data_IF_897603563179
#
_entry.id   IF_897603563179
#
_cell.length_a   1.000
_cell.length_b   1.000
_cell.length_c   1.000
_cell.angle_alpha   90.00
_cell.angle_beta   90.00
_cell.angle_gamma   90.00
#
_symmetry.space_group_name_H-M   'P 1'
#
loop_
_entity.id
_entity.type
_entity.pdbx_description
1 polymer ?
#
# COMPACT_ATOMS: atom_id res chain seq x y z
N UNK A 1 -83.77 -17.76 42.56
CA UNK A 1 -82.77 -17.36 43.11
C UNK A 1 -83.57 -16.36 44.46
N UNK A 2 -83.45 -16.91 45.64
CA UNK A 2 -84.26 -15.76 46.26
C UNK A 2 -82.97 -14.50 46.43
N UNK A 3 -84.06 -13.71 46.39
CA UNK A 3 -83.96 -12.01 46.47
C UNK A 3 -82.83 -11.21 47.24
N UNK A 4 -82.85 -12.31 48.66
CA UNK A 4 -81.80 -12.17 49.82
C UNK A 4 -80.40 -12.71 49.22
N UNK A 5 -80.13 -13.74 48.60
CA UNK A 5 -79.13 -14.19 48.20
C UNK A 5 -78.24 -13.46 47.29
N UNK A 6 -79.11 -12.75 45.97
CA UNK A 6 -78.53 -11.54 45.21
C UNK A 6 -78.29 -10.53 46.24
N UNK A 7 -78.54 -9.94 46.81
CA UNK A 7 -78.16 -9.57 48.09
C UNK A 7 -76.46 -9.40 48.61
N UNK A 8 -76.70 -10.79 49.40
CA UNK A 8 -75.26 -11.09 49.92
C UNK A 8 -74.10 -11.33 49.13
N UNK A 9 -74.21 -11.78 48.10
CA UNK A 9 -73.73 -11.67 46.65
C UNK A 9 -72.93 -10.41 45.93
N UNK A 10 -73.62 -9.32 46.03
CA UNK A 10 -73.20 -7.95 45.81
C UNK A 10 -72.75 -7.31 46.72
N UNK A 11 -73.07 -7.97 48.24
CA UNK A 11 -72.06 -7.10 49.62
C UNK A 11 -70.71 -7.73 49.68
N UNK A 12 -71.00 -9.19 49.32
CA UNK A 12 -69.42 -9.67 49.24
C UNK A 12 -68.59 -9.05 48.03
N UNK A 13 -69.49 -9.12 46.79
CA UNK A 13 -68.24 -8.33 45.47
C UNK A 13 -67.72 -7.58 46.07
N UNK A 14 -68.95 -6.19 46.80
CA UNK A 14 -68.21 -5.01 46.89
C UNK A 14 -67.38 -5.00 47.97
N UNK A 15 -67.12 -5.72 49.10
CA UNK A 15 -66.21 -5.84 50.18
C UNK A 15 -65.13 -6.49 49.65
N UNK A 16 -65.15 -7.22 48.54
CA UNK A 16 -63.75 -7.97 47.92
C UNK A 16 -63.08 -7.15 47.09
N UNK A 17 -64.08 -6.55 46.40
CA UNK A 17 -63.57 -5.12 45.22
C UNK A 17 -62.73 -4.00 46.16
N UNK A 18 -63.30 -3.60 47.51
CA UNK A 18 -62.31 -2.59 48.28
C UNK A 18 -61.32 -3.30 48.97
N UNK A 19 -61.23 -4.81 49.12
CA UNK A 19 -59.65 -5.40 49.68
C UNK A 19 -58.47 -5.58 48.23
N UNK A 20 -59.00 -5.83 47.27
CA UNK A 20 -58.38 -6.11 45.77
C UNK A 20 -57.94 -4.68 45.50
N UNK A 21 -58.88 -3.73 45.98
CA UNK A 21 -58.55 -2.35 45.24
C UNK A 21 -57.19 -1.56 46.75
N UNK A 22 -57.30 -1.87 47.69
CA UNK A 22 -56.15 -1.62 48.71
C UNK A 22 -54.55 -2.55 48.44
N UNK A 23 -55.18 -4.21 48.37
CA UNK A 23 -54.06 -4.56 47.79
C UNK A 23 -52.89 -4.12 46.81
N UNK A 24 -53.91 -3.62 45.75
CA UNK A 24 -53.07 -3.42 44.63
C UNK A 24 -52.17 -2.12 44.57
N UNK A 25 -52.97 -0.82 45.25
CA UNK A 25 -51.82 -0.16 46.57
C UNK A 25 -50.71 -0.34 46.84
N UNK A 26 -50.94 -1.39 47.83
CA UNK A 26 -49.95 -1.87 48.54
C UNK A 26 -48.66 -2.50 47.58
N UNK A 27 -48.94 -3.27 46.96
CA UNK A 27 -48.31 -3.87 45.66
C UNK A 27 -47.90 -3.00 44.80
N UNK A 28 -48.32 -1.80 44.29
CA UNK A 28 -47.68 -1.19 43.51
C UNK A 28 -46.70 -0.31 44.21
N UNK A 29 -46.84 0.01 45.78
CA UNK A 29 -45.44 0.55 46.44
C UNK A 29 -45.04 -0.31 46.66
N UNK A 30 -44.97 -1.82 47.09
CA UNK A 30 -43.66 -2.41 47.05
C UNK A 30 -42.96 -2.74 46.10
N UNK A 31 -43.83 -2.98 44.98
CA UNK A 31 -42.84 -2.93 43.35
C UNK A 31 -42.15 -1.84 43.39
N UNK A 32 -42.50 -0.97 43.32
CA UNK A 32 -41.68 0.48 43.44
C UNK A 32 -40.22 0.84 44.32
N UNK A 33 -40.68 0.55 45.20
CA UNK A 33 -39.83 -0.01 46.29
C UNK A 33 -38.73 -0.78 45.52
N UNK A 34 -39.05 -2.05 45.63
CA UNK A 34 -38.22 -3.77 45.12
C UNK A 34 -37.24 -3.14 43.93
N UNK A 35 -38.54 -1.92 43.00
CA UNK A 35 -37.30 -1.93 41.52
C UNK A 35 -35.93 -0.52 41.89
N UNK A 36 -36.21 0.07 43.02
CA UNK A 36 -35.42 1.31 42.95
C UNK A 36 -34.22 0.96 44.25
N UNK A 37 -34.85 0.04 44.45
CA UNK A 37 -33.61 -0.90 45.65
C UNK A 37 -32.63 -1.71 45.58
N UNK A 38 -33.16 -2.88 44.47
CA UNK A 38 -32.75 -3.86 44.07
C UNK A 38 -32.07 -4.14 42.48
N UNK A 39 -32.52 -3.35 41.65
CA UNK A 39 -32.67 -3.39 40.46
C UNK A 39 -31.76 -2.67 40.16
N UNK A 40 -32.39 -1.18 40.28
CA UNK A 40 -32.01 0.33 39.09
C UNK A 40 -31.93 1.02 40.01
N UNK A 41 -30.40 1.53 40.57
CA UNK A 41 -30.34 2.74 41.09
C UNK A 41 -30.15 4.38 39.54
N UNK A 42 -30.66 5.11 39.35
CA UNK A 42 -31.15 6.09 38.57
C UNK A 42 -29.65 7.26 39.18
N UNK A 43 -29.68 7.37 40.21
CA UNK A 43 -28.38 8.50 40.42
C UNK A 43 -26.84 7.77 39.80
N UNK A 44 -26.60 6.50 39.83
CA UNK A 44 -25.41 5.87 39.30
C UNK A 44 -25.61 5.60 38.19
N UNK A 45 -25.99 5.27 37.07
CA UNK A 45 -26.85 5.72 35.61
C UNK A 45 -26.27 7.42 35.32
N UNK A 46 -27.12 8.07 35.79
CA UNK A 46 -27.18 9.29 35.76
C UNK A 46 -25.80 10.23 35.77
N UNK A 47 -24.73 9.33 36.79
CA UNK A 47 -23.45 10.05 36.88
C UNK A 47 -22.40 9.15 35.56
N UNK A 48 -22.98 8.12 35.27
CA UNK A 48 -21.75 7.22 34.58
C UNK A 48 -21.94 7.95 33.09
N UNK A 49 -23.59 8.09 32.74
CA UNK A 49 -23.75 8.97 31.41
C UNK A 49 -23.19 10.30 31.80
N UNK A 50 -23.06 10.96 32.43
CA UNK A 50 -22.24 12.09 32.46
C UNK A 50 -20.59 12.26 32.51
N UNK A 51 -20.41 11.35 33.33
CA UNK A 51 -19.08 10.63 33.12
C UNK A 51 -18.80 10.18 31.56
N UNK A 52 -19.42 9.32 30.87
CA UNK A 52 -18.98 9.01 29.25
C UNK A 52 -18.95 10.13 28.43
N UNK A 53 -20.42 11.22 28.62
CA UNK A 53 -20.32 12.25 27.89
C UNK A 53 -18.77 13.54 28.01
N UNK A 54 -18.39 13.17 29.54
CA UNK A 54 -17.64 14.33 29.66
C UNK A 54 -16.30 13.72 28.17
N UNK A 55 -15.60 12.08 28.95
CA UNK A 55 -15.17 11.73 28.21
C UNK A 55 -14.74 12.00 26.81
N UNK A 56 -16.31 11.52 26.16
CA UNK A 56 -16.64 11.44 24.61
C UNK A 56 -15.95 13.24 24.25
N UNK A 57 -16.20 14.30 24.84
CA UNK A 57 -15.86 15.55 24.79
C UNK A 57 -14.55 16.03 24.74
N UNK A 58 -13.78 15.22 25.76
CA UNK A 58 -12.41 14.75 26.25
C UNK A 58 -11.49 14.90 24.57
N UNK A 59 -12.24 13.18 24.44
CA UNK A 59 -11.76 12.86 23.40
C UNK A 59 -11.70 13.20 21.80
N UNK A 60 -12.99 14.19 21.82
CA UNK A 60 -12.99 14.80 20.28
C UNK A 60 -12.31 16.02 20.16
N UNK A 61 -12.24 16.97 21.43
CA UNK A 61 -11.19 18.02 21.16
C UNK A 61 -9.74 17.21 21.08
N UNK A 62 -9.50 16.31 21.66
CA UNK A 62 -8.33 15.52 21.24
C UNK A 62 -7.46 15.44 20.01
N UNK A 63 -9.08 14.76 19.32
CA UNK A 63 -9.20 14.24 18.12
C UNK A 63 -8.80 16.09 17.28
N UNK A 64 -9.78 17.03 17.17
CA UNK A 64 -9.41 17.91 16.32
C UNK A 64 -8.01 18.68 16.69
N UNK A 65 -7.77 18.80 17.67
CA UNK A 65 -5.92 19.01 18.14
C UNK A 65 -4.90 18.47 17.39
N UNK A 66 -5.34 16.94 17.34
CA UNK A 66 -4.38 15.79 16.59
C UNK A 66 -4.64 16.29 15.10
N UNK A 67 -6.00 16.32 14.13
CA UNK A 67 -6.35 16.61 12.91
C UNK A 67 -5.48 18.08 12.61
N UNK A 68 -5.78 19.61 13.49
CA UNK A 68 -4.72 20.49 13.36
C UNK A 68 -3.10 20.43 13.37
N UNK A 69 -2.64 19.42 14.12
CA UNK A 69 -1.18 19.47 14.34
C UNK A 69 -0.52 18.76 12.72
N UNK A 70 -1.65 17.54 12.52
CA UNK A 70 -1.28 16.58 11.47
C UNK A 70 -1.20 17.42 10.28
N UNK A 71 -2.10 18.48 9.97
CA UNK A 71 -2.58 19.12 9.41
C UNK A 71 -1.13 20.59 8.55
N UNK A 72 -0.99 20.80 9.95
CA UNK A 72 -0.08 21.54 10.36
C UNK A 72 1.61 21.49 9.45
N UNK A 73 1.78 19.69 9.90
CA UNK A 73 2.78 18.86 9.62
C UNK A 73 2.60 18.71 8.01
N UNK A 74 1.57 18.72 7.48
CA UNK A 74 1.96 18.05 5.71
C UNK A 74 2.07 19.73 5.19
N UNK A 75 1.37 21.17 6.21
CA UNK A 75 1.65 21.94 5.22
C UNK A 75 2.53 22.51 5.02
N UNK A 76 3.93 22.21 6.43
CA UNK A 76 5.41 22.18 6.17
C UNK A 76 5.78 21.47 5.40
N UNK A 77 5.87 20.22 5.29
CA UNK A 77 6.06 19.09 4.76
C UNK A 77 6.18 19.15 3.00
N UNK A 78 4.93 20.49 2.75
CA UNK A 78 4.39 20.31 1.49
C UNK A 78 5.29 21.79 1.16
N UNK A 79 5.53 22.87 1.58
CA UNK A 79 6.72 23.76 1.92
C UNK A 79 7.91 23.79 1.51
N UNK A 80 8.34 22.47 2.29
CA UNK A 80 9.76 21.89 2.32
C UNK A 80 9.74 20.92 0.89
N UNK A 81 8.87 20.34 0.37
CA UNK A 81 9.01 19.48 -0.83
C UNK A 81 9.10 20.88 -1.72
N UNK A 82 8.24 21.84 -2.05
CA UNK A 82 8.42 22.95 -2.95
C UNK A 82 9.86 23.58 -2.71
N UNK A 83 10.41 23.83 -1.59
CA UNK A 83 11.56 24.23 -1.30
C UNK A 83 12.82 23.55 -2.25
N UNK A 84 13.18 22.06 -1.65
CA UNK A 84 13.23 21.21 -2.50
C UNK A 84 13.25 21.21 -4.42
N UNK A 85 12.38 21.43 -4.45
CA UNK A 85 12.22 21.19 -6.18
C UNK A 85 12.80 22.51 -6.37
N UNK A 86 12.42 23.68 -5.98
CA UNK A 86 12.75 24.60 -6.41
C UNK A 86 14.43 25.56 -6.27
N UNK A 87 15.02 24.38 -5.37
CA UNK A 87 16.27 24.40 -5.60
C UNK A 87 16.82 23.36 -6.22
N UNK A 88 16.50 22.28 -6.65
CA UNK A 88 16.63 20.99 -7.49
C UNK A 88 16.69 21.87 -9.08
N UNK A 89 15.48 22.78 -9.26
CA UNK A 89 15.02 23.13 -10.60
C UNK A 89 16.59 24.53 -10.49
N UNK A 90 16.58 25.35 -9.92
CA UNK A 90 17.96 26.10 -9.42
C UNK A 90 19.16 25.10 -10.27
N UNK A 91 19.70 24.21 -9.33
CA UNK A 91 20.51 23.37 -9.74
C UNK A 91 20.69 22.14 -11.30
N UNK A 92 19.68 22.47 -11.44
CA UNK A 92 19.34 22.04 -12.89
C UNK A 92 19.72 23.41 -14.01
N UNK A 93 18.98 24.36 -13.58
CA UNK A 93 18.78 25.56 -14.73
C UNK A 93 20.87 26.31 -14.23
N UNK A 94 21.22 25.71 -13.58
CA UNK A 94 22.52 26.67 -12.82
C UNK A 94 22.98 27.47 -14.27
N UNK A 95 23.11 26.44 -15.22
CA UNK A 95 23.77 26.81 -16.66
C UNK A 95 22.74 28.66 -17.14
N UNK A 96 22.15 28.94 -16.34
CA UNK A 96 21.36 30.32 -17.03
C UNK A 96 22.03 31.47 -15.66
N UNK A 97 23.06 31.12 -14.94
CA UNK A 97 23.80 31.99 -14.34
C UNK A 97 24.20 33.28 -14.58
N UNK A 98 24.01 34.30 -14.42
CA UNK A 98 24.94 35.49 -14.93
C UNK A 98 26.55 35.41 -14.36
N UNK A 99 27.51 35.63 -15.55
CA UNK A 99 28.44 35.81 -15.46
C UNK A 99 29.13 36.71 -15.67
N UNK A 100 30.49 37.61 -15.74
CA UNK A 100 30.85 38.46 -15.75
C UNK A 100 30.88 39.56 -16.76
N UNK A 101 30.93 38.50 -17.61
CA UNK A 101 31.10 38.86 -19.54
C UNK A 101 29.59 39.29 -20.18
N UNK A 102 28.34 38.23 -19.83
CA UNK A 102 27.40 38.33 -20.36
C UNK A 102 26.12 37.97 -19.10
N UNK A 103 25.48 39.01 -18.99
CA UNK A 103 24.14 39.38 -18.38
C UNK A 103 23.45 37.78 -18.16
N UNK A 104 23.36 37.14 -17.42
CA UNK A 104 21.83 36.08 -17.49
C UNK A 104 20.89 36.25 -17.61
N UNK A 105 19.57 35.86 -18.42
CA UNK A 105 18.56 35.97 -18.22
C UNK A 105 17.57 36.50 -17.33
N UNK A 106 17.91 35.81 -15.96
CA UNK A 106 16.97 36.75 -15.03
C UNK A 106 18.03 37.80 -13.99
N UNK A 107 19.27 38.17 -14.47
CA UNK A 107 20.01 39.61 -14.24
C UNK A 107 20.29 40.32 -15.61
N UNK A 108 18.80 40.76 -15.94
CA UNK A 108 18.83 41.62 -17.46
C UNK A 108 19.25 43.03 -17.31
N UNK A 109 20.37 43.43 -17.36
CA UNK A 109 21.15 45.21 -17.66
C UNK A 109 19.78 46.10 -17.66
N UNK A 110 18.97 46.04 -17.89
CA UNK A 110 17.94 47.02 -18.04
C UNK A 110 17.18 47.10 -16.40
N UNK A 111 16.93 46.17 -15.21
CA UNK A 111 16.80 45.97 -13.98
C UNK A 111 17.63 46.20 -13.33
N UNK A 112 17.06 47.29 -12.44
CA UNK A 112 17.78 47.83 -11.03
C UNK A 112 18.25 46.48 -9.91
N UNK A 113 17.81 45.69 -9.90
CA UNK A 113 18.12 44.67 -8.88
C UNK A 113 17.83 43.46 -9.75
N UNK A 114 18.88 42.55 -9.07
CA UNK A 114 18.33 40.96 -9.86
C UNK A 114 17.34 40.65 -9.39
N UNK A 115 16.75 39.23 -10.54
CA UNK A 115 15.73 38.80 -9.61
C UNK A 115 15.72 37.89 -8.83
N UNK A 116 14.53 37.29 -7.63
CA UNK A 116 15.08 36.86 -7.21
C UNK A 116 15.78 35.22 -7.04
N UNK A 117 15.11 34.80 -8.47
CA UNK A 117 15.36 33.55 -9.22
C UNK A 117 17.12 33.71 -9.64
N UNK A 118 17.50 35.07 -9.45
CA UNK A 118 19.38 34.81 -9.80
C UNK A 118 19.88 34.76 -8.73
N UNK A 119 19.88 35.25 -7.66
CA UNK A 119 20.03 34.98 -6.12
C UNK A 119 19.92 33.76 -5.14
N UNK A 120 19.28 32.87 -6.18
CA UNK A 120 18.91 31.05 -5.75
C UNK A 120 20.16 30.95 -6.32
N UNK A 121 20.21 30.81 -7.74
CA UNK A 121 21.07 30.36 -8.91
C UNK A 121 22.58 30.82 -8.74
N UNK A 122 22.52 31.84 -7.73
CA UNK A 122 24.03 32.10 -7.40
C UNK A 122 24.36 31.11 -6.42
N UNK A 123 23.28 30.61 -5.07
CA UNK A 123 23.43 29.77 -4.17
C UNK A 123 23.35 28.50 -4.11
N UNK A 124 22.51 28.08 -5.77
CA UNK A 124 22.57 27.00 -5.62
C UNK A 124 24.38 26.13 -6.50
N UNK A 125 24.34 24.91 -6.41
CA UNK A 125 25.33 24.21 -6.95
C UNK A 125 25.35 23.39 -8.33
N UNK A 126 25.83 23.59 -9.41
CA UNK A 126 24.98 22.71 -10.49
C UNK A 126 25.13 21.26 -10.39
N UNK A 127 24.15 20.78 -10.70
CA UNK A 127 23.92 18.70 -11.13
C UNK A 127 25.15 18.23 -11.69
N UNK A 128 26.25 17.98 -10.86
CA UNK A 128 27.03 17.14 -11.55
C UNK A 128 26.76 15.66 -11.71
N UNK A 129 26.59 15.53 -13.38
CA UNK A 129 26.30 14.18 -13.69
C UNK A 129 27.24 12.84 -13.49
N UNK A 130 27.07 12.40 -12.68
CA UNK A 130 28.15 10.98 -12.63
C UNK A 130 28.03 10.23 -13.70
N UNK A 131 29.47 10.56 -14.25
CA UNK A 131 29.50 9.77 -15.84
C UNK A 131 29.46 8.43 -15.77
N UNK A 132 28.60 7.29 -16.06
CA UNK A 132 28.23 6.20 -15.85
C UNK A 132 29.94 5.10 -16.29
N UNK A 133 29.96 4.50 -15.16
CA UNK A 133 31.40 4.05 -15.43
C UNK A 133 30.81 3.27 -16.74
N UNK A 134 32.21 3.25 -18.13
CA UNK A 134 31.96 2.90 -19.19
C UNK A 134 32.32 1.47 -18.77
N UNK A 135 31.31 0.94 -19.14
CA UNK A 135 31.85 -1.01 -19.26
C UNK A 135 32.63 -0.83 -20.63
N UNK A 136 33.48 -1.11 -21.22
CA UNK A 136 34.21 -1.38 -22.21
C UNK A 136 33.67 -2.12 -23.02
N UNK A 137 32.63 -2.00 -23.62
CA UNK A 137 32.04 -2.68 -25.03
C UNK A 137 32.97 -3.54 -25.92
N UNK A 138 33.49 -5.17 -25.71
CA UNK A 138 34.10 -5.47 -27.12
C UNK A 138 33.77 -5.27 -27.79
N UNK A 139 34.78 -3.52 -28.64
CA UNK A 139 34.73 -3.74 -30.59
C UNK A 139 34.59 -5.13 -30.59
N UNK A 140 33.24 -5.41 -31.51
CA UNK A 140 32.96 -5.88 -32.55
C UNK A 140 33.71 -5.41 -33.93
N UNK A 141 34.46 -6.71 -34.14
CA UNK A 141 35.49 -6.15 -35.32
C UNK A 141 34.76 -6.01 -36.72
N UNK A 142 34.72 -4.82 -37.83
CA UNK A 142 34.03 -4.48 -38.46
C UNK A 142 34.52 -5.92 -39.66
N UNK A 143 34.69 -6.94 -39.14
CA UNK A 143 35.05 -8.07 -40.06
C UNK A 143 34.11 -9.29 -39.83
N UNK A 144 33.40 -9.45 -38.71
CA UNK A 144 32.27 -10.06 -38.60
C UNK A 144 30.89 -9.75 -39.14
N UNK A 145 31.03 -9.01 -39.13
CA UNK A 145 29.52 -8.01 -39.78
C UNK A 145 29.33 -8.33 -41.28
N UNK A 146 30.80 -8.32 -41.75
CA UNK A 146 31.00 -8.86 -43.81
C UNK A 146 30.61 -10.00 -43.81
N UNK A 147 30.76 -10.96 -42.70
CA UNK A 147 30.69 -12.94 -43.20
C UNK A 147 29.21 -13.00 -43.23
N UNK A 148 28.49 -12.37 -42.49
CA UNK A 148 27.37 -12.74 -42.60
C UNK A 148 26.43 -12.35 -44.01
N UNK A 149 27.31 -11.00 -44.81
CA UNK A 149 26.21 -10.67 -46.03
C UNK A 149 26.57 -12.04 -47.28
N UNK A 150 27.97 -12.54 -46.96
CA UNK A 150 28.00 -13.55 -47.93
C UNK A 150 27.62 -15.15 -48.60
N UNK A 151 26.62 -15.41 -47.21
CA UNK A 151 25.67 -16.60 -46.80
C UNK A 151 24.84 -16.33 -47.52
N UNK A 152 24.26 -14.95 -48.09
CA UNK A 152 22.78 -14.75 -48.16
C UNK A 152 22.38 -14.13 -49.73
N UNK A 153 23.35 -14.37 -50.39
CA UNK A 153 22.93 -14.26 -52.09
C UNK A 153 21.76 -15.00 -52.35
N UNK A 154 20.49 -14.96 -52.68
CA UNK A 154 19.84 -15.56 -53.56
C UNK A 154 19.73 -15.83 -55.01
N UNK A 155 19.84 -17.21 -55.50
CA UNK A 155 20.38 -17.01 -56.76
C UNK A 155 19.34 -16.08 -57.66
N UNK A 156 20.11 -15.46 -58.69
CA UNK A 156 19.54 -14.37 -60.16
C UNK A 156 18.81 -15.68 -60.51
N UNK A 157 17.44 -15.84 -60.70
CA UNK A 157 16.79 -17.07 -61.45
C UNK A 157 17.16 -16.42 -62.81
N UNK A 158 18.03 -17.28 -63.59
CA UNK A 158 17.70 -17.10 -65.41
C UNK A 158 16.30 -17.54 -65.81
N UNK A 159 16.00 -17.07 -66.91
CA UNK A 159 14.64 -17.08 -68.06
C UNK A 159 14.83 -18.62 -67.99
N UNK A 160 13.80 -19.73 -67.49
CA UNK A 160 13.95 -20.80 -68.56
C UNK A 160 12.93 -21.06 -69.58
N UNK A 161 13.51 -22.55 -70.68
CA UNK A 161 12.48 -22.07 -72.00
C UNK A 161 11.21 -21.96 -71.64
N UNK A 162 10.06 -21.88 -72.73
CA UNK A 162 8.72 -22.41 -72.62
C UNK A 162 8.39 -23.43 -72.20
N UNK A 163 8.20 -23.85 -71.23
CA UNK A 163 7.55 -25.25 -71.13
C UNK A 163 6.21 -25.73 -71.91
N UNK A 164 5.93 -26.29 -72.66
CA UNK A 164 4.81 -26.56 -72.96
C UNK A 164 4.60 -28.25 -72.19
N UNK A 165 3.82 -27.52 -70.99
CA UNK A 165 3.83 -28.56 -69.81
C UNK A 165 2.55 -29.77 -69.96
N UNK A 166 3.52 -30.81 -70.86
CA UNK A 166 2.58 -31.88 -70.47
C UNK A 166 1.92 -32.50 -68.89
N UNK A 167 0.81 -33.04 -68.83
CA UNK A 167 0.25 -33.91 -67.65
C UNK A 167 1.79 -34.40 -66.84
N UNK A 168 1.35 -34.15 -65.50
CA UNK A 168 2.54 -34.81 -65.05
C UNK A 168 2.34 -35.85 -64.44
N UNK A 169 3.04 -36.94 -64.97
CA UNK A 169 2.46 -38.62 -64.31
C UNK A 169 2.42 -38.39 -63.58
N UNK A 170 1.29 -39.17 -62.63
CA UNK A 170 1.22 -38.95 -60.83
C UNK A 170 -0.55 -38.87 -61.12
N UNK A 171 -0.22 -38.68 -59.33
CA UNK A 171 -1.48 -38.82 -58.51
C UNK A 171 -1.73 -37.37 -58.12
N UNK A 172 -0.72 -36.07 -59.24
CA UNK A 172 -0.74 -34.65 -58.94
C UNK A 172 -1.99 -34.35 -59.11
N UNK A 173 -2.73 -33.20 -58.69
CA UNK A 173 -3.69 -32.94 -58.54
C UNK A 173 -3.88 -31.42 -60.77
N UNK A 174 -4.58 -31.13 -60.73
CA UNK A 174 -5.03 -30.50 -61.94
C UNK A 174 -4.47 -29.13 -61.91
N UNK A 175 -3.56 -28.58 -62.48
CA UNK A 175 -2.86 -27.23 -62.27
C UNK A 175 -4.01 -26.17 -62.11
N UNK A 176 -5.43 -26.47 -62.57
CA UNK A 176 -6.04 -25.22 -62.52
C UNK A 176 -6.69 -25.50 -60.60
N UNK A 177 -6.92 -26.75 -60.36
CA UNK A 177 -6.84 -26.79 -58.75
C UNK A 177 -5.75 -25.70 -57.95
N UNK A 178 -4.83 -26.39 -57.94
CA UNK A 178 -3.79 -25.82 -57.58
C UNK A 178 -3.52 -24.37 -57.55
N UNK A 179 -3.87 -23.61 -59.09
CA UNK A 179 -3.73 -22.32 -59.06
C UNK A 179 -4.84 -21.66 -57.72
N UNK A 180 -6.49 -22.32 -58.12
CA UNK A 180 -7.76 -22.05 -56.92
C UNK A 180 -7.10 -22.06 -55.76
N UNK A 181 -6.23 -22.99 -55.12
CA UNK A 181 -6.18 -23.29 -53.70
C UNK A 181 -4.76 -21.83 -53.25
N UNK A 182 -3.83 -21.78 -54.55
CA UNK A 182 -2.92 -20.27 -54.53
C UNK A 182 -3.02 -19.35 -54.26
N UNK A 183 -4.55 -18.83 -55.11
CA UNK A 183 -5.22 -18.00 -55.31
C UNK A 183 -6.30 -17.69 -54.14
N UNK A 184 -6.88 -18.74 -53.37
CA UNK A 184 -7.82 -18.51 -52.44
C UNK A 184 -7.59 -16.98 -51.36
N UNK A 185 -8.35 -16.56 -51.61
CA UNK A 185 -8.33 -15.49 -50.34
C UNK A 185 -8.40 -15.76 -49.14
N UNK A 186 -7.52 -14.82 -48.36
CA UNK A 186 -7.10 -14.96 -47.23
C UNK A 186 -8.28 -14.73 -46.11
N UNK A 187 -8.64 -15.72 -45.58
CA UNK A 187 -9.70 -15.94 -44.39
C UNK A 187 -9.30 -15.15 -43.51
N UNK A 188 -10.03 -13.85 -42.28
CA UNK A 188 -8.83 -13.29 -41.75
C UNK A 188 -9.11 -14.22 -40.11
N UNK A 189 -7.96 -14.43 -39.86
CA UNK A 189 -7.73 -14.83 -38.91
C UNK A 189 -8.41 -14.41 -37.59
N UNK A 190 -9.11 -15.50 -36.25
CA UNK A 190 -9.64 -15.23 -35.12
C UNK A 190 -8.92 -13.57 -34.32
N UNK A 191 -7.79 -13.44 -34.19
CA UNK A 191 -6.67 -12.43 -34.20
C UNK A 191 -7.53 -10.99 -34.57
N UNK A 192 -7.54 -11.21 -36.13
CA UNK A 192 -8.04 -10.06 -36.82
C UNK A 192 -9.76 -10.06 -36.39
N UNK A 193 -10.49 -10.89 -36.20
CA UNK A 193 -12.00 -10.49 -35.60
C UNK A 193 -12.27 -9.84 -34.70
N UNK A 194 -11.32 -10.32 -33.58
CA UNK A 194 -11.19 -9.51 -32.17
C UNK A 194 -10.57 -8.16 -32.20
N UNK A 195 -11.57 -7.03 -31.58
CA UNK A 195 -10.88 -5.88 -31.28
C UNK A 195 -9.39 -5.81 -30.44
N UNK A 196 -8.76 -5.24 -31.23
CA UNK A 196 -6.69 -4.74 -30.45
C UNK A 196 -6.96 -4.53 -29.28
N UNK A 197 -8.02 -3.88 -28.79
CA UNK A 197 -7.87 -3.36 -27.20
C UNK A 197 -8.70 -4.39 -26.32
N UNK A 198 -9.51 -5.36 -27.03
CA UNK A 198 -10.11 -6.11 -25.79
C UNK A 198 -9.68 -6.66 -24.91
N UNK A 199 -8.50 -6.73 -24.57
CA UNK A 199 -7.97 -7.75 -23.71
C UNK A 199 -7.24 -5.97 -22.28
N UNK A 200 -6.94 -5.25 -22.81
CA UNK A 200 -7.13 -4.02 -22.16
C UNK A 200 -8.14 -3.56 -21.61
N UNK A 201 -9.37 -3.77 -22.35
CA UNK A 201 -10.70 -2.94 -21.38
C UNK A 201 -11.17 -4.31 -20.35
N UNK A 202 -10.87 -5.84 -20.98
CA UNK A 202 -11.12 -6.81 -19.61
C UNK A 202 -10.81 -6.55 -18.51
N UNK A 203 -9.01 -6.66 -18.99
CA UNK A 203 -8.12 -5.88 -17.26
C UNK A 203 -8.69 -5.09 -16.61
N UNK A 204 -9.35 -3.58 -17.44
CA UNK A 204 -9.72 -2.11 -16.85
C UNK A 204 -11.33 -2.55 -16.39
N UNK A 205 -11.83 -3.20 -16.44
CA UNK A 205 -13.21 -3.36 -15.72
C UNK A 205 -12.77 -4.63 -15.22
N UNK A 206 -12.32 -5.62 -14.75
CA UNK A 206 -11.98 -6.29 -13.79
C UNK A 206 -10.97 -5.28 -12.22
N UNK A 207 -10.20 -4.76 -12.62
CA UNK A 207 -9.54 -3.76 -12.04
C UNK A 207 -10.66 -3.03 -10.90
N UNK A 208 -11.41 -2.34 -12.24
CA UNK A 208 -12.22 -1.59 -11.49
C UNK A 208 -13.62 -2.27 -10.65
N UNK A 209 -13.69 -3.48 -10.83
CA UNK A 209 -14.98 -4.10 -9.66
C UNK A 209 -13.71 -5.12 -8.55
N UNK A 210 -12.32 -4.90 -8.53
CA UNK A 210 -11.73 -5.08 -7.43
C UNK A 210 -11.67 -3.77 -6.62
N UNK A 211 -11.68 -2.89 -7.45
CA UNK A 211 -11.30 -1.68 -6.96
C UNK A 211 -13.22 -1.25 -5.98
N UNK A 212 -13.74 -1.34 -6.44
CA UNK A 212 -15.21 -1.27 -6.03
C UNK A 212 -15.57 -2.01 -4.74
N UNK A 213 -14.88 -3.37 -4.49
CA UNK A 213 -15.12 -4.38 -3.34
C UNK A 213 -13.85 -4.47 -2.24
N UNK A 214 -12.50 -3.06 -2.43
CA UNK A 214 -11.64 -2.94 -2.04
C UNK A 214 -12.73 -1.89 -0.52
N UNK A 215 -12.03 -2.74 0.67
CA UNK A 215 -12.25 -1.73 2.37
C UNK A 215 -11.56 -0.94 2.28
N UNK A 216 -10.35 -1.07 1.96
CA UNK A 216 -8.93 -0.59 2.46
C UNK A 216 -7.94 -0.33 0.89
N UNK A 217 -7.79 0.67 0.79
CA UNK A 217 -6.52 1.06 -0.12
C UNK A 217 -5.38 0.93 0.29
N UNK A 218 -5.04 0.50 1.66
CA UNK A 218 -3.33 0.15 1.47
C UNK A 218 -2.93 -1.09 0.93
N UNK A 219 -2.28 -1.09 0.11
CA UNK A 219 -1.70 -2.33 -0.41
C UNK A 219 -0.81 -3.72 1.16
N UNK A 220 -1.51 -4.59 0.57
CA UNK A 220 -0.85 -5.47 1.36
C UNK A 220 1.02 -5.89 1.79
N UNK A 221 1.28 -5.49 1.98
CA UNK A 221 2.99 -5.27 2.25
C UNK A 221 3.14 -6.60 2.92
N UNK A 222 4.04 -7.40 2.64
CA UNK A 222 4.84 -8.48 3.79
C UNK A 222 5.52 -8.11 4.34
N UNK A 223 5.07 -9.18 5.59
CA UNK A 223 5.68 -8.40 7.29
C UNK A 223 7.04 -8.02 7.32
N UNK A 224 7.91 -8.38 6.18
CA UNK A 224 8.97 -7.95 6.19
C UNK A 224 9.41 -6.64 5.85
N UNK A 225 8.57 -6.29 4.63
CA UNK A 225 8.44 -4.73 5.00
C UNK A 225 7.71 -3.81 5.18
N UNK A 226 6.81 -4.21 6.14
CA UNK A 226 5.40 -2.99 6.44
C UNK A 226 5.84 -2.02 7.47
N UNK A 227 7.06 -1.75 8.27
CA UNK A 227 7.70 -1.33 9.13
C UNK A 227 9.33 -0.68 8.47
N UNK A 228 9.83 -0.82 7.36
CA UNK A 228 10.87 -0.27 7.47
C UNK A 228 10.84 1.35 7.01
N UNK A 229 9.76 1.36 6.60
CA UNK A 229 9.34 3.22 5.92
C UNK A 229 8.36 4.30 6.81
N UNK A 230 7.79 3.00 7.97
CA UNK A 230 6.30 3.59 8.17
C UNK A 230 7.11 4.44 9.97
N UNK A 231 7.48 5.55 9.92
CA UNK A 231 7.15 6.56 11.26
C UNK A 231 5.88 5.59 12.18
N UNK A 232 6.05 5.17 13.48
CA UNK A 232 5.62 4.97 14.18
C UNK A 232 4.28 5.82 14.70
N UNK A 233 3.26 6.00 14.37
CA UNK A 233 2.18 7.08 15.58
C UNK A 233 1.82 5.93 16.34
N UNK A 234 1.82 7.20 17.80
CA UNK A 234 1.53 6.51 18.85
C UNK A 234 -0.24 6.49 18.52
N UNK A 235 -0.90 5.43 19.06
CA UNK A 235 -2.57 6.08 19.22
C UNK A 235 -3.07 7.00 20.47
N UNK A 236 -3.17 7.92 20.49
CA UNK A 236 -3.95 8.68 21.17
C UNK A 236 -4.36 8.40 22.75
N UNK A 237 -4.61 7.10 22.54
CA UNK A 237 -5.03 6.50 23.88
C UNK A 237 -3.95 5.86 24.50
N UNK A 238 -2.95 5.30 23.94
CA UNK A 238 -1.43 5.13 24.69
C UNK A 238 -0.60 6.08 25.27
N UNK A 239 -1.20 7.22 25.60
CA UNK A 239 -0.50 8.24 26.45
C UNK A 239 -0.81 8.38 27.42
N UNK A 240 -0.29 7.30 27.97
CA UNK A 240 -0.46 7.02 29.70
C UNK A 240 0.54 8.33 30.11
N UNK A 241 0.07 8.24 31.87
CA UNK A 241 1.03 9.41 32.58
C UNK A 241 2.33 8.53 32.66
N UNK A 242 2.22 7.30 32.50
CA UNK A 242 3.44 6.55 32.87
C UNK A 242 4.41 6.65 31.35
N UNK A 243 4.11 7.44 30.38
CA UNK A 243 4.81 7.42 29.03
C UNK A 243 4.71 6.04 28.48
N UNK A 244 5.11 5.71 27.50
CA UNK A 244 5.02 4.15 26.72
C UNK A 244 6.18 3.73 27.97
N UNK A 245 5.33 2.59 28.16
CA UNK A 245 6.89 1.28 28.63
C UNK A 245 7.51 0.88 27.94
N UNK A 246 8.86 1.19 28.25
CA UNK A 246 9.98 0.82 27.16
C UNK A 246 9.82 -0.54 27.11
N UNK A 247 9.01 -1.37 26.13
CA UNK A 247 9.34 -2.47 25.40
C UNK A 247 9.91 -2.39 24.52
N UNK A 248 11.22 -3.30 25.81
CA UNK A 248 11.94 -3.20 24.51
C UNK A 248 13.37 -2.78 25.27
N UNK A 249 13.61 -2.26 26.59
CA UNK A 249 14.88 -2.03 27.01
C UNK A 249 15.36 -3.11 27.86
N UNK A 250 14.95 -3.99 28.00
CA UNK A 250 15.12 -5.20 28.49
C UNK A 250 14.51 -6.65 27.76
N UNK A 251 15.12 -6.67 26.96
CA UNK A 251 14.73 -7.66 25.96
C UNK A 251 14.39 -9.31 26.60
N UNK A 252 13.49 -9.95 26.16
CA UNK A 252 13.47 -11.38 26.79
C UNK A 252 14.80 -11.84 26.73
N UNK A 253 15.44 -11.90 25.47
CA UNK A 253 16.63 -12.57 25.33
C UNK A 253 18.12 -11.98 25.24
N UNK A 254 17.97 -10.27 26.25
CA UNK A 254 18.66 -9.81 26.94
C UNK A 254 20.13 -10.66 27.60
N UNK A 255 20.93 -10.90 27.19
CA UNK A 255 21.88 -11.56 27.85
C UNK A 255 22.37 -10.93 29.14
N UNK A 256 22.23 -10.90 30.66
CA UNK A 256 22.82 -10.15 31.58
C UNK A 256 24.25 -10.51 32.01
N UNK A 257 25.01 -10.22 31.30
CA UNK A 257 26.91 -10.88 31.67
C UNK A 257 27.33 -10.55 33.22
N UNK A 258 26.80 -9.85 34.02
CA UNK A 258 26.38 -9.84 35.67
C UNK A 258 26.21 -11.19 35.97
N UNK A 259 25.33 -12.03 35.60
CA UNK A 259 24.50 -12.85 35.73
C UNK A 259 25.00 -14.40 35.76
N UNK A 260 26.35 -14.11 34.80
CA UNK A 260 27.20 -15.03 34.04
C UNK A 260 28.20 -15.59 35.36
N UNK A 261 28.28 -16.98 35.69
CA UNK A 261 28.75 -17.45 36.77
C UNK A 261 30.44 -17.53 36.36
N UNK A 262 31.17 -17.20 35.44
CA UNK A 262 32.36 -17.57 34.55
C UNK A 262 32.22 -16.12 33.22
N UNK A 263 33.28 -15.87 32.86
CA UNK A 263 33.56 -14.72 31.93
C UNK A 263 34.58 -15.83 31.12
N UNK A 264 34.40 -16.81 30.83
CA UNK A 264 34.47 -18.26 29.96
C UNK A 264 33.34 -18.34 28.78
N UNK A 265 33.40 -17.92 27.62
CA UNK A 265 32.41 -19.20 26.70
C UNK A 265 32.33 -20.78 27.36
N UNK A 266 30.94 -21.11 26.82
CA UNK A 266 31.30 -22.82 26.99
C UNK A 266 32.38 -23.48 25.60
N UNK A 267 33.59 -23.96 26.69
CA UNK A 267 34.12 -24.73 25.87
C UNK A 267 33.83 -26.21 25.30
N UNK A 268 33.69 -26.21 23.87
CA UNK A 268 32.95 -27.56 23.32
C UNK A 268 33.79 -28.64 23.74
N UNK A 269 33.44 -29.25 24.54
CA UNK A 269 34.43 -31.02 24.63
C UNK A 269 34.46 -31.60 23.58
N UNK A 270 33.24 -31.86 22.69
CA UNK A 270 33.03 -32.49 21.68
C UNK A 270 33.88 -31.85 20.38
N UNK A 271 34.38 -32.51 19.54
CA UNK A 271 34.73 -31.67 17.92
C UNK A 271 33.08 -31.87 17.45
N UNK A 272 33.17 -30.77 16.63
CA UNK A 272 31.62 -30.49 15.90
C UNK A 272 31.65 -31.63 15.01
N UNK A 273 30.56 -32.52 15.18
CA UNK A 273 30.03 -33.68 13.90
C UNK A 273 30.23 -32.68 12.39
N UNK A 274 31.10 -33.58 11.25
CA UNK A 274 31.53 -32.63 10.14
C UNK A 274 29.90 -32.78 9.88
N UNK A 275 29.02 -33.00 9.70
CA UNK A 275 27.21 -32.63 9.47
C UNK A 275 27.29 -31.48 9.01
N UNK A 276 27.71 -30.27 10.69
CA UNK A 276 26.57 -29.27 10.96
C UNK A 276 28.26 -28.20 10.22
N UNK A 277 29.21 -28.70 10.13
CA UNK A 277 30.92 -27.80 9.73
C UNK A 277 29.94 -27.22 8.20
N UNK A 278 29.09 -27.71 7.79
CA UNK A 278 28.54 -27.03 5.94
C UNK A 278 27.58 -26.02 6.70
N UNK A 279 27.02 -26.04 7.57
CA UNK A 279 25.21 -25.34 7.96
C UNK A 279 25.74 -23.92 7.71
N UNK A 280 25.22 -23.11 6.96
CA UNK A 280 25.67 -21.88 6.69
C UNK A 280 26.69 -21.46 5.85
N UNK A 281 27.32 -22.18 5.53
CA UNK A 281 28.62 -22.07 4.67
C UNK A 281 28.21 -21.77 3.37
N UNK A 282 27.35 -22.72 2.92
CA UNK A 282 26.99 -23.29 1.64
C UNK A 282 25.88 -22.35 0.94
N UNK A 283 25.17 -21.91 1.51
CA UNK A 283 24.11 -21.31 1.36
C UNK A 283 23.79 -19.99 1.24
N UNK A 284 24.96 -18.90 2.01
CA UNK A 284 25.25 -17.78 1.89
C UNK A 284 26.57 -17.00 2.40
N UNK A 285 26.81 -16.22 1.72
CA UNK A 285 28.39 -15.28 1.89
C UNK A 285 29.13 -14.90 3.06
N UNK A 286 27.45 -14.80 4.14
CA UNK A 286 27.38 -13.84 5.72
C UNK A 286 28.64 -14.75 6.38
N UNK A 287 29.13 -15.94 6.50
CA UNK A 287 29.73 -16.44 7.36
C UNK A 287 31.50 -16.65 6.67
N UNK A 288 31.63 -15.97 5.80
CA UNK A 288 33.15 -15.53 5.27
C UNK A 288 33.54 -13.92 5.99
N UNK A 289 33.32 -13.98 7.31
CA UNK A 289 34.41 -12.47 8.16
C UNK A 289 35.67 -13.35 8.77
N UNK A 290 36.67 -13.00 8.12
CA UNK A 290 37.92 -12.85 9.07
C UNK A 290 38.01 -11.76 9.51
#
# INVERSE_FOLDING_TARGET
>A
MSSSSIYQLAYYTMKMNLYNAMAVRIQRRWRGYKIRKYCFNYYYLKEYLKAVSETNDAIREALEEFAEMKEREEKKADLEREEKERDYQARKMHYLLSTKQIPGIYNSPFRKDPDPWELRLQKAKPLTHRRPEVKRKRSICLSDWLACTSARSFPRSGILPPIDRKRCQGPFRDISEVLEQRYKPLEPTLRVAEPIDGLTEARAQLQKQEWARNVNDNMFLPFSSYHKNKKYVPTMHLSSKYGPDAYGTQHFRDENPKRWICNKDFQTVLPSFDLFSKYGKMYSKAGQIV
#
